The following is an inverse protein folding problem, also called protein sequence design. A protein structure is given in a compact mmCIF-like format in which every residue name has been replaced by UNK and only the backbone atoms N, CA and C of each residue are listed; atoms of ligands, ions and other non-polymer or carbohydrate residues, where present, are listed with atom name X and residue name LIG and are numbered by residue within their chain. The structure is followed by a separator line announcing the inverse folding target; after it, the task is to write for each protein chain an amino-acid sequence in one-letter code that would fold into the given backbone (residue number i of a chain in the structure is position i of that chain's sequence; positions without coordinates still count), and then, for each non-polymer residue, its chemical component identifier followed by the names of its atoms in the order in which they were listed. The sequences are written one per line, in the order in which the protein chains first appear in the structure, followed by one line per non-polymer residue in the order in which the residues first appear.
data_IF_818087101696
#
_entry.id   IF_818087101696
#
_cell.length_a   1.000
_cell.length_b   1.000
_cell.length_c   1.000
_cell.angle_alpha   90.00
_cell.angle_beta   90.00
_cell.angle_gamma   90.00
#
_symmetry.space_group_name_H-M   'P 1'
#
loop_
_entity.id
_entity.type
_entity.pdbx_description
1 polymer ?
#
# COMPACT_ATOMS: atom_id res chain seq x y z
N UNK A 1 19.66 3.55 -5.78
CA UNK A 1 17.90 4.68 -5.63
C UNK A 1 17.22 3.68 -6.36
N UNK A 2 17.12 3.85 -8.23
CA UNK A 2 15.88 3.64 -8.36
C UNK A 2 15.17 1.82 -8.51
N UNK A 3 15.86 1.00 -8.18
CA UNK A 3 15.72 -0.45 -7.60
C UNK A 3 14.93 -0.08 -6.65
N UNK A 4 15.35 0.40 -5.84
CA UNK A 4 14.82 0.59 -4.21
C UNK A 4 12.96 1.39 -4.44
N UNK A 5 12.76 2.89 -4.87
CA UNK A 5 11.87 2.96 -5.07
C UNK A 5 10.65 2.19 -5.69
N UNK A 6 11.39 1.59 -6.85
CA UNK A 6 10.97 0.54 -7.80
C UNK A 6 10.49 -0.38 -6.64
N UNK A 7 10.87 -1.03 -6.21
CA UNK A 7 10.66 -2.29 -4.37
C UNK A 7 9.72 -1.64 -4.07
N UNK A 8 9.98 -0.34 -3.41
CA UNK A 8 8.91 0.22 -2.36
C UNK A 8 7.51 0.12 -2.81
N UNK A 9 7.45 1.10 -4.21
CA UNK A 9 5.99 0.86 -5.47
C UNK A 9 5.43 -0.07 -5.17
N UNK A 10 6.12 -0.99 -5.37
CA UNK A 10 5.55 -2.81 -5.55
C UNK A 10 4.91 -3.24 -4.23
N UNK A 11 5.67 -2.96 -2.90
CA UNK A 11 5.63 -3.35 -1.90
C UNK A 11 3.91 -2.68 -1.70
N UNK A 12 3.73 -1.25 -2.01
CA UNK A 12 2.90 -0.48 -1.30
C UNK A 12 1.59 -0.74 -2.15
N UNK A 13 1.91 -1.20 -3.16
CA UNK A 13 0.75 -2.26 -4.80
C UNK A 13 0.48 -3.20 -3.60
N UNK A 14 1.42 -4.24 -3.23
CA UNK A 14 0.73 -5.32 -2.54
C UNK A 14 0.07 -5.27 -1.50
N UNK A 15 0.55 -4.23 -0.31
CA UNK A 15 0.17 -4.18 0.57
C UNK A 15 -1.28 -3.31 0.31
N UNK A 16 -1.65 -2.18 -0.01
CA UNK A 16 -2.94 -1.83 -0.63
C UNK A 16 -4.19 -2.74 -0.64
N UNK A 17 -3.74 -3.66 -1.71
CA UNK A 17 -4.29 -4.68 -2.47
C UNK A 17 -5.13 -5.62 -0.90
N UNK A 18 -4.03 -5.80 -0.58
CA UNK A 18 -4.07 -7.03 1.06
C UNK A 18 -4.37 -6.73 1.36
N UNK A 19 -4.49 -5.27 2.30
CA UNK A 19 -5.83 -4.69 3.14
C UNK A 19 -6.91 -4.25 2.68
N UNK A 20 -7.19 -4.63 1.37
CA UNK A 20 -8.65 -4.54 0.92
C UNK A 20 -9.21 -5.81 0.83
N UNK A 21 -8.65 -6.47 0.71
CA UNK A 21 -8.69 -7.79 0.77
C UNK A 21 -8.70 -8.27 2.24
N UNK A 22 -8.32 -7.89 2.94
CA UNK A 22 -8.59 -8.19 4.54
C UNK A 22 -9.75 -7.88 4.82
N UNK A 23 -10.11 -6.26 4.68
CA UNK A 23 -11.06 -5.92 5.14
C UNK A 23 -12.31 -6.90 4.62
N UNK A 24 -12.36 -7.68 3.53
CA UNK A 24 -13.44 -8.06 2.26
C UNK A 24 -13.83 -9.42 2.92
N UNK A 25 -12.63 -10.23 3.32
CA UNK A 25 -12.39 -11.64 3.22
C UNK A 25 -11.74 -11.94 4.91
N UNK A 26 -11.09 -11.26 5.66
CA UNK A 26 -10.11 -11.06 6.98
C UNK A 26 -8.87 -12.16 6.18
N UNK A 27 -7.86 -12.17 6.11
CA UNK A 27 -6.67 -12.75 5.39
C UNK A 27 -5.43 -12.57 6.57
N UNK A 28 -5.33 -14.39 7.24
CA UNK A 28 -4.45 -14.27 8.20
C UNK A 28 -3.20 -15.08 8.08
N UNK A 29 -3.17 -15.19 6.93
CA UNK A 29 -1.57 -15.51 6.80
C UNK A 29 -0.21 -14.26 6.56
N UNK A 30 -0.59 -13.51 5.35
CA UNK A 30 0.49 -12.44 5.16
C UNK A 30 -0.11 -10.92 6.08
N UNK A 31 -0.89 -10.73 6.97
CA UNK A 31 -0.82 -9.84 7.58
C UNK A 31 -0.46 -8.98 8.15
N UNK A 32 0.74 -9.37 8.92
CA UNK A 32 2.06 -9.14 9.41
C UNK A 32 2.59 -7.55 8.78
N UNK A 33 3.06 -8.38 7.72
CA UNK A 33 3.76 -7.35 6.52
C UNK A 33 2.88 -6.69 5.58
N UNK A 34 2.17 -7.25 5.30
CA UNK A 34 1.08 -6.69 3.96
C UNK A 34 -0.08 -5.20 5.13
N UNK A 35 -0.46 -5.98 6.26
CA UNK A 35 -1.48 -4.94 6.87
C UNK A 35 -0.54 -4.08 8.06
N UNK A 36 0.36 -3.59 7.68
CA UNK A 36 1.48 -2.87 8.38
C UNK A 36 0.72 -1.57 8.62
N UNK A 37 0.10 -0.84 7.34
CA UNK A 37 -0.63 0.27 6.78
C UNK A 37 -1.92 0.17 8.20
N UNK A 38 -2.57 -0.63 8.11
CA UNK A 38 -3.73 -0.77 8.91
C UNK A 38 -3.63 -1.24 10.41
N UNK A 39 -2.27 -1.59 10.65
CA UNK A 39 -2.03 -2.18 12.16
C UNK A 39 -1.24 -0.61 12.51
N UNK A 40 -0.08 0.56 12.14
CA UNK A 40 0.26 1.60 12.18
C UNK A 40 -0.23 2.63 11.68
N UNK A 41 -0.99 2.49 10.96
CA UNK A 41 -1.51 3.84 10.40
C UNK A 41 -3.02 4.05 10.61
N UNK A 42 -3.76 3.82 10.26
CA UNK A 42 -4.80 3.28 10.51
C UNK A 42 -5.59 3.79 12.09
N UNK A 43 -4.92 3.23 12.76
CA UNK A 43 -5.25 3.45 14.40
C UNK A 43 -4.72 5.28 15.04
N UNK A 44 -3.98 5.51 14.26
CA UNK A 44 -3.40 6.96 14.55
C UNK A 44 -3.66 7.76 13.82
N UNK A 45 -4.60 7.45 12.71
CA UNK A 45 -5.59 8.70 11.76
C UNK A 45 -6.77 8.44 11.94
N UNK A 46 -7.29 9.18 13.01
CA UNK A 46 -8.72 9.09 13.31
C UNK A 46 -9.77 9.43 11.72
N UNK A 47 -9.45 9.94 11.29
CA UNK A 47 -10.11 10.31 9.98
C UNK A 47 -10.09 9.35 9.05
N UNK A 48 -9.17 7.92 8.68
CA UNK A 48 -8.90 7.03 8.28
C UNK A 48 -10.11 5.55 8.74
N UNK A 49 -10.42 5.78 9.88
CA UNK A 49 -11.07 5.27 10.70
C UNK A 49 -13.15 5.06 9.77
N UNK A 50 -12.96 3.86 9.56
CA UNK A 50 -14.87 3.73 8.57
C UNK A 50 -14.61 3.75 7.10
N UNK A 51 -13.23 4.48 6.54
CA UNK A 51 -12.84 4.17 5.35
C UNK A 51 -11.50 3.43 4.79
N UNK A 52 -11.35 2.58 5.55
CA UNK A 52 -10.35 1.68 5.42
C UNK A 52 -10.06 1.02 4.28
N UNK A 53 -11.16 0.71 3.52
CA UNK A 53 -10.75 -0.02 2.29
C UNK A 53 -10.81 0.96 1.27
N UNK A 54 -10.81 2.62 1.04
CA UNK A 54 -10.66 3.28 0.40
C UNK A 54 -8.99 3.67 0.76
N UNK A 55 -8.68 3.99 2.24
CA UNK A 55 -7.65 4.11 2.27
C UNK A 55 -6.34 3.32 1.85
N UNK A 56 -6.94 1.92 1.61
CA UNK A 56 -5.81 0.87 1.05
C UNK A 56 -5.77 0.82 -0.66
N UNK A 57 -6.79 0.99 -0.91
CA UNK A 57 -6.72 1.28 -2.52
C UNK A 57 -6.26 2.33 -2.93
N UNK A 58 -6.33 3.52 -2.24
CA UNK A 58 -5.65 4.85 -2.24
C UNK A 58 -3.97 4.77 -2.13
N UNK A 59 -3.58 3.49 -1.11
CA UNK A 59 -2.46 3.12 -1.07
C UNK A 59 -1.76 2.35 -1.77
N UNK A 60 -2.77 1.50 -2.71
CA UNK A 60 -1.98 0.97 -3.96
C UNK A 60 -1.73 2.04 -5.48
N UNK A 61 -2.79 2.73 -5.45
CA UNK A 61 -2.82 3.55 -6.26
C UNK A 61 -1.31 4.32 -6.43
N UNK A 62 -0.96 4.29 -5.04
CA UNK A 62 -0.08 5.86 -4.28
C UNK A 62 1.66 4.61 -5.29
N UNK A 63 1.57 3.31 -4.58
CA UNK A 63 2.47 3.00 -5.00
C UNK A 63 2.84 2.79 -6.28
N UNK A 64 1.50 2.24 -7.31
CA UNK A 64 1.31 2.13 -8.56
C UNK A 64 2.18 3.14 -9.26
N UNK A 65 2.11 4.15 -8.86
CA UNK A 65 2.70 5.70 -9.47
C UNK A 65 3.85 6.02 -9.00
N UNK A 66 4.51 5.07 -7.90
CA UNK A 66 5.90 5.15 -7.62
C UNK A 66 6.52 4.71 -8.99
N UNK A 67 6.12 3.26 -8.75
CA UNK A 67 6.63 2.20 -9.71
C UNK A 67 7.01 3.02 -10.93
N UNK A 68 5.62 3.61 -11.60
CA UNK A 68 5.65 4.45 -13.09
C UNK A 68 7.10 5.42 -13.10
N UNK A 69 7.00 5.61 -11.83
CA UNK A 69 7.57 7.34 -11.86
C UNK A 69 9.24 6.43 -11.65
N UNK A 70 9.14 5.68 -10.62
CA UNK A 70 10.98 5.35 -11.17
C UNK A 70 10.89 4.64 -12.46
N UNK A 71 9.98 4.17 -13.64
CA UNK A 71 10.49 4.01 -14.57
C UNK A 71 10.96 4.99 -15.28
N UNK A 72 10.28 5.82 -15.16
CA UNK A 72 10.55 7.36 -15.85
C UNK A 72 11.58 7.66 -16.04
N UNK A 73 12.04 8.21 -14.30
CA UNK A 73 13.48 8.80 -14.20
C UNK A 73 15.00 8.37 -14.68
N UNK A 74 14.51 7.41 -15.60
CA UNK A 74 15.99 7.41 -16.15
C UNK A 74 16.04 7.10 -17.87
N UNK A 75 14.90 8.37 -18.20
CA UNK A 75 14.83 9.31 -19.52
C UNK A 75 15.48 10.29 -19.80
N UNK A 76 16.34 10.83 -19.11
CA UNK A 76 17.56 12.17 -19.09
C UNK A 76 19.00 11.59 -19.02
#
# INVERSE_FOLDING_TARGET
MRKAVQFLGLYLVAAGISGTVDHLAVQPFLGVFLNAFNRFVIPNVGFLTGYEIFANLTLSVLGGVLVIAAGRIRTS
#
